data_IF_285867060659
#
_entry.id   IF_285867060659
#
_cell.length_a   1.000
_cell.length_b   1.000
_cell.length_c   1.000
_cell.angle_alpha   90.00
_cell.angle_beta   90.00
_cell.angle_gamma   90.00
#
_symmetry.space_group_name_H-M   'P 1'
#
loop_
_entity.id
_entity.type
_entity.pdbx_description
1 polymer ?
#
# COMPACT_ATOMS: atom_id res chain seq x y z
N UNK A 1 10.16 -23.87 10.68
CA UNK A 1 9.59 -23.34 11.02
C UNK A 1 9.28 -24.13 12.38
N UNK A 2 8.50 -25.49 12.16
CA UNK A 2 8.25 -26.43 13.28
C UNK A 2 9.21 -26.94 14.18
N UNK A 3 10.03 -27.76 13.73
CA UNK A 3 11.71 -27.58 13.51
C UNK A 3 12.27 -27.15 14.57
N UNK A 4 12.32 -25.27 14.64
CA UNK A 4 12.80 -24.09 15.18
C UNK A 4 12.13 -24.43 16.89
N UNK A 5 10.69 -24.06 16.70
CA UNK A 5 9.88 -23.72 17.41
C UNK A 5 10.02 -24.69 18.34
N UNK A 6 10.77 -26.49 17.93
CA UNK A 6 10.61 -27.27 18.57
C UNK A 6 11.66 -27.69 19.47
N UNK A 7 12.56 -27.43 18.93
CA UNK A 7 13.90 -27.15 19.75
C UNK A 7 13.79 -26.21 20.54
N UNK A 8 13.41 -24.93 20.28
CA UNK A 8 13.56 -23.62 21.36
C UNK A 8 11.88 -22.92 21.28
N UNK A 9 11.05 -23.41 22.19
CA UNK A 9 10.03 -23.08 22.00
C UNK A 9 9.66 -21.40 22.57
N UNK A 10 10.79 -21.39 23.94
CA UNK A 10 11.15 -19.39 24.36
C UNK A 10 10.96 -18.87 23.06
N UNK A 11 11.24 -19.25 21.88
CA UNK A 11 11.39 -18.34 20.70
C UNK A 11 10.42 -17.97 20.38
N UNK A 12 8.99 -18.45 20.72
CA UNK A 12 7.76 -18.39 19.97
C UNK A 12 7.43 -17.39 20.49
N UNK A 13 6.99 -15.85 21.27
CA UNK A 13 6.67 -14.85 21.42
C UNK A 13 7.05 -13.95 20.74
N UNK A 14 8.44 -14.10 19.93
CA UNK A 14 9.41 -13.37 19.02
C UNK A 14 9.03 -13.90 17.51
N UNK A 15 8.49 -14.90 17.55
CA UNK A 15 7.81 -15.29 15.83
C UNK A 15 6.93 -14.39 15.39
N UNK A 16 6.88 -13.79 14.43
CA UNK A 16 5.99 -13.12 13.86
C UNK A 16 5.80 -13.12 12.30
N UNK A 17 4.54 -13.34 11.94
CA UNK A 17 4.60 -13.70 10.31
C UNK A 17 5.22 -12.23 9.58
N UNK A 18 5.81 -12.14 8.58
CA UNK A 18 6.72 -11.14 7.23
C UNK A 18 6.25 -11.22 6.13
N UNK A 19 5.74 -10.49 5.76
CA UNK A 19 5.41 -9.94 4.32
C UNK A 19 5.97 -9.17 3.63
N UNK A 20 6.70 -9.62 2.00
CA UNK A 20 6.96 -8.59 1.19
C UNK A 20 5.79 -8.63 0.20
N UNK A 21 5.60 -7.50 -1.35
CA UNK A 21 5.43 -7.94 -1.80
C UNK A 21 4.27 -8.77 -2.61
N UNK A 22 5.52 -9.78 -2.85
CA UNK A 22 5.21 -11.14 -3.38
C UNK A 22 4.20 -11.95 -2.63
N UNK A 23 5.37 -12.24 -1.07
CA UNK A 23 4.26 -12.64 -0.40
C UNK A 23 2.89 -12.59 -0.06
N UNK A 24 2.59 -11.46 -0.20
CA UNK A 24 1.32 -10.46 -0.33
C UNK A 24 0.38 -10.75 -1.34
N UNK A 25 0.87 -10.37 -2.46
CA UNK A 25 0.14 -10.75 -3.65
C UNK A 25 0.10 -12.12 -3.95
N UNK A 26 1.13 -13.22 -3.92
CA UNK A 26 0.78 -14.69 -3.89
C UNK A 26 0.15 -15.62 -2.57
N UNK A 27 -0.09 -14.46 -1.63
CA UNK A 27 -0.41 -15.54 -0.30
C UNK A 27 0.49 -16.86 0.06
N UNK A 28 1.55 -16.15 0.10
CA UNK A 28 3.03 -17.22 0.82
C UNK A 28 2.93 -16.57 1.78
N UNK A 29 3.51 -18.06 3.45
CA UNK A 29 4.00 -17.56 3.94
C UNK A 29 4.95 -17.53 4.46
N UNK A 30 5.73 -16.80 5.30
CA UNK A 30 7.14 -15.98 5.67
C UNK A 30 7.04 -15.48 7.23
N UNK A 31 8.16 -16.50 7.78
CA UNK A 31 8.31 -15.71 9.29
C UNK A 31 9.44 -14.88 9.32
N UNK A 32 9.67 -14.19 10.62
CA UNK A 32 10.76 -13.87 11.22
C UNK A 32 11.02 -14.03 12.49
N UNK A 33 11.91 -13.77 13.20
CA UNK A 33 12.46 -13.24 14.23
C UNK A 33 12.46 -11.85 15.03
N UNK A 34 11.37 -11.66 15.57
CA UNK A 34 11.06 -9.56 15.61
C UNK A 34 11.40 -9.66 16.87
N UNK A 35 12.76 -9.54 17.03
CA UNK A 35 13.77 -9.43 18.93
C UNK A 35 13.05 -7.85 19.39
N UNK A 36 12.77 -6.90 18.62
CA UNK A 36 12.34 -5.88 19.18
C UNK A 36 11.59 -6.07 20.67
N UNK A 37 12.32 -5.30 21.90
CA UNK A 37 11.56 -5.31 23.28
C UNK A 37 12.40 -7.02 23.65
N UNK A 38 12.96 -7.39 23.31
CA UNK A 38 13.01 -9.36 24.10
C UNK A 38 14.10 -8.49 24.88
N UNK A 39 13.98 -8.89 25.79
CA UNK A 39 14.95 -9.20 27.20
C UNK A 39 15.97 -10.21 27.11
N UNK A 40 16.79 -9.74 28.56
CA UNK A 40 17.83 -10.94 28.66
C UNK A 40 17.47 -12.81 28.32
N UNK A 41 16.35 -13.03 28.41
CA UNK A 41 16.14 -14.73 28.17
C UNK A 41 16.44 -15.05 27.02
N UNK A 42 16.56 -14.30 25.69
CA UNK A 42 17.12 -14.44 24.42
C UNK A 42 18.41 -15.34 24.76
N UNK A 43 19.23 -14.61 25.77
CA UNK A 43 21.04 -15.23 26.00
C UNK A 43 21.36 -16.77 26.15
N UNK A 44 19.54 -17.55 27.04
CA UNK A 44 19.49 -18.95 27.39
C UNK A 44 18.76 -20.02 26.09
N UNK A 45 18.41 -19.35 24.68
CA UNK A 45 18.08 -19.55 23.22
C UNK A 45 18.96 -19.58 22.43
N UNK A 46 19.74 -20.77 22.26
CA UNK A 46 20.87 -21.32 21.77
C UNK A 46 21.01 -20.74 19.95
N UNK A 47 19.74 -21.15 19.59
CA UNK A 47 19.70 -20.73 17.89
C UNK A 47 19.10 -19.51 17.38
N UNK A 48 18.01 -19.19 18.58
CA UNK A 48 18.34 -17.52 18.20
C UNK A 48 19.70 -17.11 18.43
N UNK A 49 20.75 -16.79 19.39
CA UNK A 49 21.60 -16.85 19.57
C UNK A 49 22.48 -17.07 18.28
N UNK A 50 22.56 -18.14 17.92
CA UNK A 50 23.14 -18.56 16.56
C UNK A 50 22.75 -17.42 15.50
N UNK A 51 21.44 -17.35 15.28
CA UNK A 51 21.27 -15.85 14.18
C UNK A 51 21.36 -14.98 14.58
N UNK A 52 21.66 -14.30 15.98
CA UNK A 52 21.78 -13.24 16.01
C UNK A 52 23.38 -13.11 15.90
N UNK A 53 24.39 -14.19 16.13
CA UNK A 53 25.70 -14.05 15.26
C UNK A 53 25.86 -13.90 13.98
N UNK A 54 25.14 -14.88 13.55
CA UNK A 54 25.12 -14.88 12.01
C UNK A 54 24.98 -13.30 11.32
N UNK A 55 23.91 -12.30 12.02
CA UNK A 55 23.62 -11.40 11.79
C UNK A 55 24.62 -10.38 12.12
N UNK A 56 25.29 -10.24 12.80
CA UNK A 56 26.05 -9.40 13.45
C UNK A 56 27.85 -9.45 12.09
N UNK A 57 27.87 -10.77 12.17
CA UNK A 57 29.00 -10.89 11.49
C UNK A 57 28.98 -10.79 9.76
N UNK A 58 27.70 -10.87 9.65
CA UNK A 58 27.42 -10.74 8.01
C UNK A 58 26.98 -8.89 8.19
N UNK A 59 27.02 -8.41 8.88
CA UNK A 59 26.58 -6.50 9.25
C UNK A 59 27.86 -6.07 9.11
N UNK A 60 28.68 -6.96 9.92
CA UNK A 60 30.53 -6.22 10.09
C UNK A 60 31.27 -6.74 8.70
N UNK A 61 30.89 -7.51 7.75
CA UNK A 61 31.50 -7.73 6.66
C UNK A 61 30.58 -6.95 5.76
N UNK A 62 29.75 -6.31 5.72
CA UNK A 62 29.52 -5.42 4.69
C UNK A 62 30.36 -4.28 3.91
N UNK A 63 30.21 -3.41 2.53
CA UNK A 63 31.43 -2.71 2.43
C UNK A 63 30.35 -1.75 2.84
N UNK A 64 28.84 -1.43 3.11
CA UNK A 64 28.15 -0.13 3.80
C UNK A 64 28.56 0.37 5.15
N UNK A 65 29.46 1.30 5.15
CA UNK A 65 29.47 2.00 6.47
C UNK A 65 28.65 1.94 7.39
N UNK A 66 26.98 2.15 7.14
CA UNK A 66 25.96 2.29 7.91
C UNK A 66 25.78 1.33 8.02
N UNK A 67 25.65 -0.08 6.92
CA UNK A 67 25.66 -1.46 7.62
C UNK A 67 26.04 -2.10 8.91
N UNK A 68 27.77 -1.41 8.70
CA UNK A 68 28.42 -2.11 9.51
C UNK A 68 28.13 -1.73 11.12
N UNK A 69 27.34 -0.28 11.13
CA UNK A 69 27.18 0.64 12.13
C UNK A 69 26.19 -0.48 12.99
N UNK A 70 25.15 -0.73 12.00
CA UNK A 70 23.85 -1.81 12.65
C UNK A 70 24.38 -3.51 12.87
N UNK A 71 25.64 -3.53 12.94
CA UNK A 71 26.26 -4.45 13.65
C UNK A 71 26.12 -4.55 14.95
N UNK A 72 25.89 -3.27 15.68
CA UNK A 72 26.14 -3.05 17.20
C UNK A 72 24.86 -3.42 18.03
N UNK A 73 23.41 -3.70 17.10
CA UNK A 73 22.03 -4.05 17.21
C UNK A 73 22.01 -5.29 16.41
N UNK A 74 22.60 -6.16 16.55
CA UNK A 74 22.20 -7.25 15.74
C UNK A 74 20.58 -8.05 15.40
N UNK A 75 20.58 -7.63 16.93
CA UNK A 75 19.12 -8.38 17.04
C UNK A 75 17.63 -7.48 16.84
N UNK A 76 18.56 -6.14 15.84
CA UNK A 76 17.14 -5.45 15.08
C UNK A 76 17.06 -5.33 14.01
N UNK A 77 16.20 -5.65 13.31
CA UNK A 77 15.96 -4.81 11.90
C UNK A 77 16.13 -3.82 11.49
N UNK A 78 17.26 -3.41 10.68
CA UNK A 78 17.89 -1.93 10.23
C UNK A 78 16.51 -1.22 10.00
N UNK A 79 15.65 -1.42 9.17
CA UNK A 79 14.51 -0.33 9.30
C UNK A 79 13.25 -1.19 9.74
N UNK A 80 12.58 -0.36 10.95
CA UNK A 80 11.86 -0.65 11.45
C UNK A 80 10.76 -0.16 11.17
N UNK A 81 9.74 -0.28 10.27
CA UNK A 81 8.29 0.74 10.25
C UNK A 81 6.82 0.27 11.03
N UNK A 82 7.13 -0.91 11.26
CA UNK A 82 5.95 -1.84 12.11
C UNK A 82 5.82 -1.11 13.30
N UNK A 83 4.19 -0.92 13.48
CA UNK A 83 3.82 0.38 14.60
C UNK A 83 3.09 -0.82 15.43
N UNK A 84 2.70 -1.91 14.90
CA UNK A 84 1.74 -2.89 15.84
C UNK A 84 0.10 -2.88 15.90
N UNK A 85 -0.18 -1.72 14.83
CA UNK A 85 -1.55 -1.02 14.42
C UNK A 85 -1.74 -1.69 13.11
N UNK A 86 -2.99 -2.12 12.66
CA UNK A 86 -3.81 -2.34 11.93
C UNK A 86 -3.31 -1.36 10.97
N UNK A 87 -3.25 -1.72 9.26
CA UNK A 87 -2.53 -0.97 8.45
C UNK A 87 -3.40 -1.66 6.92
N UNK A 88 -3.18 -0.68 5.89
CA UNK A 88 -3.62 -1.17 4.65
C UNK A 88 -1.53 -1.39 4.30
N UNK A 89 -1.45 -2.55 3.29
CA UNK A 89 -0.45 -3.31 2.65
C UNK A 89 -0.79 -2.50 1.22
N UNK A 90 0.65 -2.22 1.13
CA UNK A 90 0.56 -1.29 -0.56
C UNK A 90 1.92 -2.34 -1.03
N UNK A 91 1.58 -2.88 -2.22
CA UNK A 91 2.97 -4.00 -2.65
C UNK A 91 3.94 -2.89 -3.80
N UNK A 92 4.98 -2.74 -3.41
CA UNK A 92 6.28 -2.11 -4.02
C UNK A 92 6.22 -2.55 -5.29
N UNK A 93 5.99 -3.74 -6.09
CA UNK A 93 6.02 -3.92 -6.90
C UNK A 93 4.87 -4.96 -7.75
N UNK A 94 4.59 -4.72 -8.76
CA UNK A 94 3.62 -5.48 -9.59
C UNK A 94 3.46 -5.57 -10.84
N UNK A 95 2.99 -6.59 -11.37
CA UNK A 95 2.59 -6.42 -12.77
C UNK A 95 2.14 -5.30 -13.81
N UNK A 96 2.68 -5.21 -14.45
CA UNK A 96 2.21 -3.93 -15.30
C UNK A 96 0.49 -4.27 -16.06
N UNK A 97 0.61 -5.76 -16.10
CA UNK A 97 -0.22 -6.18 -16.85
C UNK A 97 -1.97 -5.60 -15.86
N UNK A 98 -1.83 -5.98 -14.35
CA UNK A 98 -2.99 -5.31 -13.83
C UNK A 98 -3.65 -4.28 -14.21
N UNK A 99 -4.81 -4.25 -14.21
CA UNK A 99 -5.66 -3.46 -14.17
C UNK A 99 -6.26 -2.23 -12.86
N UNK A 100 -5.66 -2.77 -11.88
CA UNK A 100 -5.32 -2.07 -10.32
C UNK A 100 -4.19 -3.14 -9.46
N UNK A 101 -3.86 -2.21 -8.70
CA UNK A 101 -2.89 -2.85 -7.92
C UNK A 101 -3.46 -3.05 -6.57
N UNK A 102 -3.23 -4.74 -6.13
CA UNK A 102 -4.24 -4.83 -5.26
C UNK A 102 -3.65 -4.89 -3.73
N UNK A 103 -3.91 -3.54 -3.24
CA UNK A 103 -3.95 -3.19 -2.00
C UNK A 103 -5.07 -4.04 -1.16
N UNK A 104 -4.81 -4.27 0.61
CA UNK A 104 -5.15 -5.14 1.59
C UNK A 104 -5.22 -4.67 2.37
N UNK A 105 -6.31 -4.53 3.94
CA UNK A 105 -6.15 -4.36 4.98
C UNK A 105 -5.25 -5.83 5.47
N UNK A 106 -4.15 -4.86 6.49
CA UNK A 106 -3.06 -6.73 7.46
C UNK A 106 -3.28 -6.06 8.60
N UNK A 107 -3.85 -7.17 9.58
CA UNK A 107 -3.38 -7.31 11.13
C UNK A 107 -2.13 -6.18 11.58
N UNK A 108 -2.30 -5.70 12.89
CA UNK A 108 -1.10 -5.36 13.43
C UNK A 108 -0.03 -6.67 13.87
N UNK A 109 -0.41 -7.29 13.71
CA UNK A 109 0.80 -8.34 14.23
C UNK A 109 1.54 -8.96 12.83
N UNK A 110 1.44 -9.02 11.87
CA UNK A 110 2.36 -9.20 10.45
C UNK A 110 3.23 -7.76 10.83
N UNK A 111 4.51 -8.79 10.40
CA UNK A 111 5.62 -7.23 10.44
C UNK A 111 5.71 -7.09 8.60
N UNK A 112 6.53 -6.38 8.24
CA UNK A 112 6.30 -6.28 6.50
C UNK A 112 8.30 -5.79 6.82
N UNK A 113 8.63 -6.44 5.21
CA UNK A 113 9.73 -5.67 4.98
C UNK A 113 9.77 -4.39 4.17
N UNK A 114 10.60 -4.03 3.53
CA UNK A 114 10.86 -3.07 2.50
C UNK A 114 10.84 -3.07 1.22
N UNK A 115 9.79 -3.99 0.80
CA UNK A 115 9.57 -4.09 -0.36
C UNK A 115 7.55 -4.40 -0.39
N UNK A 116 7.18 -4.37 0.55
CA UNK A 116 5.76 -3.76 1.30
C UNK A 116 5.68 -2.56 1.99
N UNK A 117 4.80 -1.18 1.32
CA UNK A 117 4.87 -0.29 2.12
C UNK A 117 3.19 -0.48 3.22
N UNK A 118 3.37 -0.08 4.51
CA UNK A 118 2.43 0.71 4.93
C UNK A 118 1.84 2.03 4.95
N UNK A 119 0.95 2.02 4.96
CA UNK A 119 -0.36 3.18 5.04
C UNK A 119 -1.28 2.81 6.80
N UNK A 120 -0.35 3.53 8.00
CA UNK A 120 -1.24 3.35 9.06
C UNK A 120 -2.45 4.06 9.15
N UNK A 121 -3.71 3.19 9.95
CA UNK A 121 -4.67 4.56 9.93
C UNK A 121 -5.78 4.54 8.90
N UNK A 122 -5.59 3.79 7.71
CA UNK A 122 -5.85 3.89 6.81
C UNK A 122 -7.52 3.64 6.98
N UNK A 123 -8.36 4.59 6.44
CA UNK A 123 -10.28 3.96 6.71
C UNK A 123 -10.50 3.17 4.68
N UNK A 124 -11.93 3.29 5.17
CA UNK A 124 -12.20 2.61 3.58
C UNK A 124 -12.50 3.50 2.62
N UNK A 125 -12.54 5.23 3.18
CA UNK A 125 -12.40 6.38 2.10
C UNK A 125 -10.77 5.97 1.35
N UNK A 126 -9.95 5.68 2.35
CA UNK A 126 -8.44 5.63 1.82
C UNK A 126 -8.27 4.82 0.71
N UNK A 127 -8.56 3.57 1.42
CA UNK A 127 -8.66 2.02 0.53
C UNK A 127 -9.29 2.09 -0.92
N UNK A 128 -10.82 2.75 -0.98
CA UNK A 128 -11.55 3.04 -2.30
C UNK A 128 -10.84 3.99 -3.09
N UNK A 129 -9.90 5.75 -2.73
CA UNK A 129 -9.52 6.39 -3.29
C UNK A 129 -8.40 5.50 -4.29
N UNK A 130 -7.07 4.65 -3.56
CA UNK A 130 -6.48 4.13 -3.51
C UNK A 130 -6.50 2.92 -4.60
N UNK A 131 -7.52 2.42 -4.36
CA UNK A 131 -8.17 1.30 -5.20
C UNK A 131 -8.54 1.77 -6.73
N UNK A 132 -8.88 2.89 -6.70
CA UNK A 132 -9.39 3.48 -8.07
C UNK A 132 -8.86 4.13 -9.11
N UNK A 133 -9.63 3.80 -10.28
CA UNK A 133 -8.48 3.96 -12.10
C UNK A 133 -7.75 5.42 -11.54
N UNK A 134 -8.49 6.63 -10.59
CA UNK A 134 -7.91 7.54 -10.48
C UNK A 134 -6.50 7.42 -10.20
N UNK A 135 -6.51 6.86 -8.50
CA UNK A 135 -4.89 6.53 -8.48
C UNK A 135 -3.93 5.72 -9.16
N UNK A 136 -4.88 4.76 -9.49
CA UNK A 136 -4.00 3.79 -10.67
C UNK A 136 -3.36 5.10 -11.47
N UNK A 137 -4.37 5.16 -12.32
CA UNK A 137 -3.39 6.07 -13.66
C UNK A 137 -2.33 6.86 -12.83
N UNK A 138 -2.66 7.86 -11.92
CA UNK A 138 -1.87 8.82 -11.31
C UNK A 138 -0.30 8.45 -10.75
N UNK A 139 -0.32 6.82 -10.25
CA UNK A 139 0.77 5.92 -10.15
C UNK A 139 1.25 5.55 -11.45
N UNK A 140 0.54 5.09 -12.62
CA UNK A 140 1.58 5.20 -13.66
C UNK A 140 1.96 5.78 -14.67
N UNK A 141 1.87 7.19 -13.85
CA UNK A 141 2.06 8.53 -14.70
C UNK A 141 3.19 8.83 -13.84
N UNK A 142 3.56 8.16 -12.34
CA UNK A 142 4.03 8.96 -11.25
C UNK A 142 5.52 8.06 -10.77
N UNK A 143 4.93 6.73 -10.74
CA UNK A 143 5.52 5.92 -10.13
C UNK A 143 6.64 5.33 -11.17
N UNK A 144 7.77 4.99 -10.41
CA UNK A 144 8.91 4.23 -11.35
C UNK A 144 8.96 3.27 -11.83
N UNK A 145 9.22 2.63 -12.36
CA UNK A 145 9.41 1.16 -13.27
C UNK A 145 10.71 0.10 -12.82
N UNK A 146 10.22 -1.25 -12.90
CA UNK A 146 11.30 -2.29 -12.98
C UNK A 146 11.29 -2.97 -14.23
N UNK A 147 11.82 -2.83 -15.16
CA UNK A 147 11.77 -3.26 -16.42
C UNK A 147 10.16 -2.63 -17.07
N UNK A 148 9.25 -3.36 -17.12
CA UNK A 148 8.03 -2.19 -17.64
C UNK A 148 7.31 -2.73 -16.28
N UNK A 149 7.66 -3.66 -15.31
CA UNK A 149 6.87 -3.83 -13.98
C UNK A 149 6.61 -2.35 -13.21
N UNK A 150 5.43 -1.88 -12.70
CA UNK A 150 5.04 -1.15 -11.58
C UNK A 150 5.90 -0.59 -10.42
N UNK A 151 7.02 -0.10 -10.25
CA UNK A 151 7.37 0.11 -9.02
C UNK A 151 6.89 1.58 -8.02
N UNK A 152 5.72 1.03 -7.30
CA UNK A 152 5.42 2.23 -6.11
C UNK A 152 6.10 2.85 -5.56
N UNK A 153 5.86 4.04 -5.37
CA UNK A 153 7.29 4.77 -4.69
C UNK A 153 5.68 6.10 -3.90
N UNK A 154 6.10 5.95 -2.32
CA UNK A 154 5.52 6.73 -1.33
C UNK A 154 5.73 8.15 -1.64
N UNK A 155 6.81 8.32 -2.37
CA UNK A 155 7.30 10.26 -2.34
C UNK A 155 6.87 10.30 -3.43
N UNK A 156 6.88 9.72 -4.56
CA UNK A 156 6.56 10.68 -6.22
C UNK A 156 5.16 10.03 -6.53
N UNK A 157 4.38 8.87 -5.70
CA UNK A 157 3.00 8.58 -6.26
C UNK A 157 2.26 9.06 -4.73
N UNK A 158 2.24 8.51 -3.40
CA UNK A 158 1.44 8.67 -2.53
C UNK A 158 1.12 9.89 -2.35
N UNK A 159 2.46 10.72 -2.21
CA UNK A 159 2.52 12.25 -1.29
C UNK A 159 2.03 13.03 -2.46
N UNK A 160 2.27 13.19 -3.73
CA UNK A 160 2.04 13.88 -4.93
C UNK A 160 0.79 13.31 -5.05
N UNK A 161 -0.11 12.56 -4.74
CA UNK A 161 -1.21 12.21 -5.47
C UNK A 161 -2.30 13.52 -4.96
N UNK A 162 -2.65 13.85 -5.58
CA UNK A 162 -4.05 15.36 -5.49
C UNK A 162 -5.40 14.88 -4.86
N UNK A 163 -4.89 14.24 -3.20
CA UNK A 163 -6.16 13.81 -2.50
C UNK A 163 -7.42 14.87 -2.54
N UNK A 164 -8.84 14.57 -2.58
CA UNK A 164 -9.97 15.12 -2.57
C UNK A 164 -9.66 16.04 -1.11
N UNK A 165 -10.02 17.12 -0.81
CA UNK A 165 -9.49 17.86 0.24
C UNK A 165 -11.26 17.30 1.64
N UNK A 166 -11.09 16.01 2.36
CA UNK A 166 -11.64 15.08 3.65
C UNK A 166 -12.88 16.20 3.91
N UNK A 167 -11.94 17.66 4.27
CA UNK A 167 -13.05 18.66 5.06
C UNK A 167 -14.13 18.94 4.24
N UNK A 168 -14.07 18.92 2.80
CA UNK A 168 -14.81 19.52 1.77
C UNK A 168 -16.21 18.22 1.35
N UNK A 169 -15.73 17.34 1.94
CA UNK A 169 -16.38 15.83 1.89
C UNK A 169 -17.88 16.13 2.16
N UNK A 170 -19.07 15.90 1.39
CA UNK A 170 -20.18 15.57 2.60
C UNK A 170 -19.80 14.24 3.05
N UNK A 171 -20.66 13.59 3.85
CA UNK A 171 -21.17 12.31 4.37
C UNK A 171 -21.83 11.19 3.52
N UNK A 172 -22.77 12.10 2.80
CA UNK A 172 -23.26 11.06 1.50
C UNK A 172 -22.01 10.41 0.45
N UNK A 173 -21.27 11.55 0.14
CA UNK A 173 -19.91 11.55 -0.68
C UNK A 173 -19.27 10.33 -0.20
N UNK A 174 -18.74 10.18 1.29
CA UNK A 174 -17.49 9.31 1.65
C UNK A 174 -18.48 8.02 1.77
N UNK A 175 -20.02 8.25 2.06
CA UNK A 175 -20.18 6.85 2.69
C UNK A 175 -20.93 5.89 1.09
N UNK A 176 -21.05 6.96 0.36
CA UNK A 176 -21.07 6.19 -1.62
C UNK A 176 -19.41 5.18 -1.48
N UNK A 177 -18.22 6.12 -1.48
CA UNK A 177 -17.15 5.48 -1.56
C UNK A 177 -17.08 4.56 -0.60
N UNK A 178 -17.16 4.55 0.34
CA UNK A 178 -17.09 3.67 1.43
C UNK A 178 -17.44 2.23 1.46
N UNK A 179 -18.96 2.49 0.79
CA UNK A 179 -19.48 1.37 0.49
C UNK A 179 -19.23 0.79 -0.97
N UNK A 180 -19.04 2.11 -1.65
CA UNK A 180 -18.04 0.47 -3.09
C UNK A 180 -17.24 0.07 -3.25
N UNK A 181 -16.05 0.85 -1.91
CA UNK A 181 -14.83 0.22 -1.21
C UNK A 181 -15.34 -1.17 -0.26
N UNK A 182 -15.99 -1.32 0.31
CA UNK A 182 -16.72 -2.63 0.94
C UNK A 182 -17.11 -3.75 -0.41
N UNK A 183 -17.93 -3.15 -1.21
CA UNK A 183 -18.21 -3.59 -2.26
C UNK A 183 -16.68 -4.75 -2.90
N UNK A 184 -15.88 -3.66 -3.04
CA UNK A 184 -14.27 -4.80 -3.31
C UNK A 184 -13.99 -5.52 -2.78
N UNK A 185 -13.75 -5.36 -1.20
CA UNK A 185 -13.31 -5.87 -0.19
C UNK A 185 -14.30 -7.66 -0.28
N UNK A 186 -15.53 -7.40 -0.27
CA UNK A 186 -16.28 -8.25 -0.30
C UNK A 186 -16.47 -9.10 -2.02
N UNK A 187 -16.56 -8.70 -2.89
CA UNK A 187 -15.86 -9.43 -4.53
C UNK A 187 -14.66 -9.97 -4.15
N UNK A 188 -13.71 -10.10 -3.22
CA UNK A 188 -12.43 -11.01 -2.80
C UNK A 188 -12.99 -12.40 -2.69
N UNK A 189 -13.84 -12.01 -1.52
CA UNK A 189 -14.24 -13.14 -0.74
C UNK A 189 -15.26 -14.16 -1.52
N UNK A 190 -14.85 -15.48 -1.06
CA UNK A 190 -15.75 -16.97 -1.06
C UNK A 190 -16.75 -17.04 -0.67
N UNK A 191 -17.35 -17.66 -0.21
CA UNK A 191 -18.64 -18.23 0.32
C UNK A 191 -18.40 -18.62 2.16
N UNK A 192 -17.26 -19.43 2.05
CA UNK A 192 -16.49 -19.89 3.58
C UNK A 192 -16.05 -18.18 4.04
N UNK A 193 -15.98 -16.87 3.54
CA UNK A 193 -15.31 -15.92 3.91
C UNK A 193 -13.83 -15.56 3.72
N UNK A 194 -13.52 -17.08 2.93
CA UNK A 194 -11.55 -16.62 2.85
C UNK A 194 -11.88 -15.50 1.06
N UNK A 195 -10.46 -15.40 1.13
CA UNK A 195 -10.22 -14.65 -0.23
C UNK A 195 -10.40 -16.00 -1.39
N UNK A 196 -11.14 -15.74 -2.09
CA UNK A 196 -10.98 -16.83 -3.45
C UNK A 196 -9.96 -17.36 -4.19
N UNK A 197 -8.37 -16.38 -3.99
CA UNK A 197 -7.80 -16.98 -4.51
C UNK A 197 -6.14 -15.99 -3.93
N UNK A 198 -5.15 -16.17 -4.38
CA UNK A 198 -4.65 -15.34 -4.19
C UNK A 198 -4.87 -13.98 -5.15
N UNK A 199 -4.02 -12.79 -4.00
CA UNK A 199 -4.68 -11.21 -4.99
C UNK A 199 -3.85 -11.13 -6.50
N UNK A 200 -3.05 -11.73 -6.57
CA UNK A 200 -1.92 -12.28 -8.13
C UNK A 200 -3.10 -12.69 -9.07
N UNK A 201 -4.43 -13.48 -8.84
CA UNK A 201 -5.30 -14.37 -9.40
C UNK A 201 -5.82 -14.00 -9.59
N UNK A 202 -6.40 -13.10 -8.21
CA UNK A 202 -8.09 -12.13 -8.38
C UNK A 202 -7.83 -11.10 -9.39
N UNK A 203 -6.33 -10.63 -9.45
CA UNK A 203 -6.22 -9.18 -10.10
C UNK A 203 -5.68 -9.29 -11.02
N UNK A 204 -5.51 -10.67 -12.04
CA UNK A 204 -5.18 -11.11 -13.39
C UNK A 204 -6.14 -10.80 -14.18
N UNK A 205 -6.25 -9.98 -15.29
CA UNK A 205 -6.97 -9.51 -16.24
C UNK A 205 -7.81 -10.51 -16.77
N UNK A 206 -7.11 -11.77 -17.11
CA UNK A 206 -7.62 -13.25 -17.70
C UNK A 206 -9.02 -13.85 -17.15
N UNK A 207 -8.60 -13.16 -15.40
CA UNK A 207 -8.85 -14.25 -14.65
C UNK A 207 -10.10 -13.40 -13.50
N UNK A 208 -10.48 -12.35 -13.99
CA UNK A 208 -10.66 -11.18 -12.89
C UNK A 208 -12.21 -11.56 -12.86
N UNK A 209 -12.88 -11.65 -11.78
CA UNK A 209 -14.06 -12.07 -11.10
C UNK A 209 -14.86 -11.57 -12.22
N UNK A 210 -16.16 -11.15 -13.28
CA UNK A 210 -17.08 -10.04 -13.50
C UNK A 210 -17.75 -9.23 -12.11
N UNK A 211 -17.47 -10.17 -10.86
CA UNK A 211 -18.24 -9.57 -9.44
C UNK A 211 -17.62 -8.53 -9.18
N UNK A 212 -16.01 -8.90 -9.52
CA UNK A 212 -15.20 -7.81 -8.94
C UNK A 212 -14.67 -6.57 -9.81
N UNK A 213 -14.80 -7.06 -11.06
CA UNK A 213 -14.89 -5.93 -11.98
C UNK A 213 -16.07 -5.32 -11.78
N UNK A 214 -17.33 -5.44 -11.59
CA UNK A 214 -18.18 -4.51 -11.35
C UNK A 214 -18.02 -3.78 -10.24
N UNK A 215 -17.72 -4.55 -9.28
CA UNK A 215 -17.36 -3.57 -8.06
C UNK A 215 -16.03 -2.30 -7.77
N UNK A 216 -15.09 -2.63 -8.60
CA UNK A 216 -14.16 -1.72 -9.32
C UNK A 216 -14.73 -0.68 -10.14
N UNK A 217 -15.71 -0.99 -10.98
CA UNK A 217 -16.43 0.02 -12.31
C UNK A 217 -17.38 0.94 -11.39
N UNK A 218 -18.01 0.34 -9.70
CA UNK A 218 -18.92 1.26 -9.02
C UNK A 218 -17.83 2.34 -8.06
N UNK A 219 -16.80 1.41 -7.73
CA UNK A 219 -15.96 2.41 -6.86
C UNK A 219 -15.15 3.41 -7.90
N UNK A 220 -14.90 3.08 -9.23
CA UNK A 220 -14.28 4.32 -10.25
C UNK A 220 -15.33 5.29 -10.76
N UNK A 221 -16.65 4.90 -10.95
CA UNK A 221 -17.85 5.41 -10.99
C UNK A 221 -17.81 6.67 -9.80
N UNK A 222 -17.77 6.13 -8.47
CA UNK A 222 -17.94 7.33 -7.12
C UNK A 222 -16.64 7.62 -7.08
N UNK A 223 -15.23 7.68 -7.53
CA UNK A 223 -14.38 8.25 -7.46
C UNK A 223 -14.19 9.48 -8.46
N UNK A 224 -14.25 8.91 -9.48
CA UNK A 224 -14.30 10.09 -10.53
C UNK A 224 -15.45 10.97 -10.37
N UNK A 225 -16.68 10.68 -10.17
CA UNK A 225 -17.77 11.60 -9.50
C UNK A 225 -17.38 12.34 -8.12
N UNK A 226 -16.46 12.30 -7.38
CA UNK A 226 -15.74 12.97 -6.52
C UNK A 226 -14.81 13.99 -7.23
N UNK A 227 -13.96 13.59 -7.99
CA UNK A 227 -13.21 14.74 -8.95
C UNK A 227 -14.12 15.68 -9.91
N UNK A 228 -15.03 15.01 -10.07
CA UNK A 228 -15.96 16.03 -11.05
C UNK A 228 -15.85 15.88 -12.31
N UNK A 229 -15.80 14.78 -12.46
CA UNK A 229 -14.97 13.77 -13.84
C UNK A 229 -16.76 12.71 -14.06
N UNK A 230 -16.80 12.84 -15.40
CA UNK A 230 -18.31 11.90 -15.95
C UNK A 230 -18.05 10.26 -15.83
N UNK A 231 -18.65 9.40 -15.88
CA UNK A 231 -18.76 8.24 -16.11
C UNK A 231 -17.95 7.64 -16.83
N UNK A 232 -17.06 6.64 -17.07
CA UNK A 232 -16.40 6.49 -18.30
C UNK A 232 -15.63 7.30 -18.81
N UNK A 233 -14.74 8.31 -17.76
CA UNK A 233 -13.98 8.85 -18.14
C UNK A 233 -12.51 8.41 -18.66
N UNK A 234 -11.70 8.72 -19.39
CA UNK A 234 -10.48 8.06 -20.08
C UNK A 234 -8.95 8.87 -19.27
N UNK A 235 -8.06 7.63 -19.06
CA UNK A 235 -7.05 7.27 -18.65
C UNK A 235 -6.64 9.51 -18.93
N UNK A 236 -6.65 9.69 -20.13
CA UNK A 236 -6.26 11.23 -20.56
C UNK A 236 -6.93 12.14 -19.64
N UNK A 237 -8.35 11.93 -19.54
CA UNK A 237 -9.18 13.10 -19.14
C UNK A 237 -9.36 13.07 -17.35
N UNK A 238 -8.51 11.43 -16.75
CA UNK A 238 -8.92 11.59 -15.13
C UNK A 238 -7.08 12.26 -15.05
N UNK A 239 -5.79 12.23 -15.93
CA UNK A 239 -4.84 12.66 -15.80
C UNK A 239 -4.65 13.90 -15.89
N UNK A 240 -5.28 14.56 -16.98
CA UNK A 240 -5.05 16.29 -17.32
C UNK A 240 -6.10 16.91 -15.84
N UNK A 241 -6.82 15.91 -15.69
CA UNK A 241 -7.74 16.66 -14.09
C UNK A 241 -7.35 16.39 -12.92
N UNK A 242 -6.44 15.28 -12.44
CA UNK A 242 -5.32 14.99 -11.26
C UNK A 242 -4.14 16.05 -11.50
N UNK A 243 -3.40 16.33 -12.91
CA UNK A 243 -2.34 17.12 -13.04
C UNK A 243 -3.06 18.49 -12.78
N UNK A 244 -4.30 18.92 -13.07
CA UNK A 244 -4.39 20.56 -12.31
C UNK A 244 -4.27 20.60 -10.95
N UNK A 245 -5.30 19.54 -10.59
CA UNK A 245 -5.72 19.54 -9.12
C UNK A 245 -4.09 19.61 -8.28
N UNK A 246 -2.81 18.83 -8.97
CA UNK A 246 -1.63 18.59 -8.08
C UNK A 246 -1.15 19.81 -8.20
N UNK A 247 -1.31 20.96 -9.44
CA UNK A 247 -0.74 22.12 -9.69
C UNK A 247 -1.31 23.19 -8.75
N UNK A 248 -2.79 23.09 -8.54
CA UNK A 248 -3.79 23.73 -7.61
C UNK A 248 -2.99 23.88 -6.11
N UNK A 249 -2.89 22.22 -5.71
CA UNK A 249 -2.09 21.90 -4.37
C UNK A 249 -0.94 22.42 -4.18
N UNK A 250 0.02 22.48 -5.59
CA UNK A 250 1.72 22.81 -5.21
C UNK A 250 1.61 24.16 -6.13
N UNK A 251 1.10 25.34 -5.93
CA UNK A 251 1.34 25.99 -6.27
C UNK A 251 2.84 27.06 -6.61
N UNK A 252 3.50 27.07 -7.55
CA UNK A 252 4.82 27.54 -8.15
C UNK A 252 4.40 29.20 -8.30
N UNK A 253 5.59 29.63 -7.90
CA UNK A 253 5.66 31.34 -8.15
C UNK A 253 5.32 31.99 -9.41
N UNK A 254 5.19 31.28 -10.06
CA UNK A 254 4.67 31.42 -11.73
C UNK A 254 3.33 31.38 -11.70
N UNK A 255 3.16 29.89 -11.12
CA UNK A 255 0.95 30.17 -11.22
C UNK A 255 0.83 30.59 -10.16
N UNK A 256 0.95 31.89 -9.44
CA UNK A 256 0.67 32.66 -8.36
C UNK A 256 0.59 34.10 -9.59
N UNK A 257 1.43 34.49 -10.64
CA UNK A 257 1.11 35.37 -11.67
C UNK A 257 -0.41 35.03 -12.20
N UNK A 258 -0.92 33.75 -12.49
CA UNK A 258 -1.96 34.07 -13.40
C UNK A 258 -3.17 33.88 -12.69
N UNK A 259 -3.93 35.36 -12.52
CA UNK A 259 -5.20 35.92 -12.00
C UNK A 259 -6.41 35.23 -12.39
N UNK A 260 -6.65 34.33 -11.46
CA UNK A 260 -8.28 34.26 -11.48
C UNK A 260 -9.13 34.29 -12.56
N UNK A 261 -9.63 33.61 -13.74
CA UNK A 261 -10.20 34.29 -14.85
C UNK A 261 -11.47 34.23 -14.77
N UNK A 262 -12.15 35.64 -14.45
CA UNK A 262 -13.58 36.28 -13.58
C UNK A 262 -14.16 35.52 -14.60
N UNK A 263 -15.18 35.06 -14.38
CA UNK A 263 -16.96 34.75 -14.39
C UNK A 263 -17.43 35.30 -15.14
N UNK A 264 -17.64 35.47 -16.67
CA UNK A 264 -18.06 36.46 -17.22
C UNK A 264 -19.74 36.45 -16.59
N UNK A 265 -20.34 37.42 -15.93
CA UNK A 265 -21.68 37.51 -15.75
C UNK A 265 -22.66 37.36 -16.40
N UNK A 266 -23.47 36.54 -16.11
CA UNK A 266 -24.68 36.26 -17.54
C UNK A 266 -25.29 37.56 -18.24
N UNK A 267 -26.15 37.57 -19.10
CA UNK A 267 -26.28 38.09 -19.75
C UNK A 267 -27.83 38.60 -18.87
N UNK A 268 -28.12 39.86 -18.45
CA UNK A 268 -29.29 40.10 -17.72
C UNK A 268 -30.49 40.03 -19.03
N UNK A 269 -31.57 39.21 -18.72
CA UNK A 269 -32.90 39.37 -19.56
C UNK A 269 -33.45 40.82 -18.98
#
# INVERSE_FOLDING_TARGET
MNDFMAAEPGAIPYIKRLLDAQDFLHGKERWCLWLVNAGPEIQKMPRVMERVRLVKATREASKSPIIRKFAEIPTLFVQRPHTGKPYLAVPCHTSERREYVPFGFMHGSTVINNALFMVPDADLLTFGIMMSRAHVDWMRLTSGRLKSDYRYNKELTYNTFPWPDRNALTPAQIATIEKAAAAVLDARLGEDGQHRGSLAEMYNPLTMSPELRKAHNTLDRAVDRLYGLKAGSTEAQRLTLLLGRYQELNPTLESQGKAPRRKKPAPRA
#
